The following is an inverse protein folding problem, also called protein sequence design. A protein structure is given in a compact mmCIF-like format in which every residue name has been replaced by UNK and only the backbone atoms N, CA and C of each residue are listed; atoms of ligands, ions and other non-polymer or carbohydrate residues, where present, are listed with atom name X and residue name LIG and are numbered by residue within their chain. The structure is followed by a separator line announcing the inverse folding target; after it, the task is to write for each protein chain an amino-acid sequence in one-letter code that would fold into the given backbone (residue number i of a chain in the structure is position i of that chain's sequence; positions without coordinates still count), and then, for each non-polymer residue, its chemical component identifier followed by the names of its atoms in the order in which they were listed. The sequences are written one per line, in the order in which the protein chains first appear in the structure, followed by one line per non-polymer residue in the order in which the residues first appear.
data_IF_689156538463
#
_entry.id   IF_689156538463
#
_cell.length_a   1.000
_cell.length_b   1.000
_cell.length_c   1.000
_cell.angle_alpha   90.00
_cell.angle_beta   90.00
_cell.angle_gamma   90.00
#
_symmetry.space_group_name_H-M   'P 1'
#
loop_
_entity.id
_entity.type
_entity.pdbx_description
1 polymer ?
#
# COMPACT_ATOMS: atom_id res chain seq x y z
N UNK A 1 17.44 -7.83 -11.33
CA UNK A 1 16.82 -8.98 -11.17
C UNK A 1 15.72 -8.71 -10.52
N UNK A 2 14.60 -8.39 -11.02
CA UNK A 2 13.54 -7.88 -10.23
C UNK A 2 12.86 -9.05 -9.22
N UNK A 3 12.30 -8.22 -8.33
CA UNK A 3 11.72 -8.89 -6.96
C UNK A 3 10.87 -10.44 -7.24
N UNK A 4 11.16 -11.43 -6.53
CA UNK A 4 10.04 -12.78 -6.83
C UNK A 4 9.20 -12.52 -6.89
N UNK A 5 8.50 -11.91 -6.02
CA UNK A 5 6.98 -11.42 -5.51
C UNK A 5 6.14 -10.65 -6.64
N UNK A 6 7.21 -9.59 -6.83
CA UNK A 6 6.55 -8.24 -8.06
C UNK A 6 5.99 -9.05 -9.09
N UNK A 7 7.14 -9.77 -9.67
CA UNK A 7 7.11 -10.48 -10.58
C UNK A 7 5.66 -11.41 -10.86
N UNK A 8 5.69 -12.16 -9.58
CA UNK A 8 4.79 -13.25 -9.30
C UNK A 8 3.42 -12.56 -8.68
N UNK A 9 3.35 -10.97 -8.67
CA UNK A 9 1.80 -10.60 -8.41
C UNK A 9 1.36 -10.10 -9.79
N UNK A 10 2.67 -9.36 -10.40
CA UNK A 10 2.42 -8.83 -11.98
C UNK A 10 1.67 -10.14 -13.01
N UNK A 11 1.94 -10.88 -12.58
CA UNK A 11 1.26 -12.42 -13.02
C UNK A 11 0.11 -12.83 -12.98
N UNK A 12 0.08 -12.43 -11.83
CA UNK A 12 -1.26 -12.78 -10.99
C UNK A 12 -2.48 -11.88 -11.43
N UNK A 13 -2.13 -10.85 -11.38
CA UNK A 13 -2.91 -9.10 -11.91
C UNK A 13 -3.02 -9.80 -13.39
N UNK A 14 -2.47 -10.64 -14.26
CA UNK A 14 -2.30 -10.60 -15.63
C UNK A 14 -1.54 -9.44 -16.07
N UNK A 15 -1.37 -8.32 -15.84
CA UNK A 15 -0.30 -7.80 -16.27
C UNK A 15 0.81 -7.48 -17.49
N UNK A 16 0.73 -7.77 -18.82
CA UNK A 16 1.22 -7.93 -19.77
C UNK A 16 2.68 -7.34 -19.12
N UNK A 17 4.18 -7.94 -18.89
CA UNK A 17 5.15 -7.58 -18.51
C UNK A 17 6.02 -6.67 -19.62
N UNK A 18 5.28 -6.73 -21.21
CA UNK A 18 5.84 -6.23 -22.28
C UNK A 18 5.15 -4.67 -22.73
N UNK A 19 4.18 -4.14 -21.68
CA UNK A 19 3.86 -3.27 -21.34
C UNK A 19 5.67 -2.37 -20.84
N UNK A 20 5.57 -0.95 -21.53
CA UNK A 20 6.32 0.02 -21.47
C UNK A 20 6.22 0.87 -20.03
N UNK A 21 7.66 0.26 -18.76
CA UNK A 21 7.17 0.49 -17.69
C UNK A 21 6.77 2.20 -17.71
N UNK A 22 6.07 2.66 -16.36
CA UNK A 22 5.59 4.13 -16.53
C UNK A 22 7.00 4.71 -15.78
N UNK A 23 7.76 5.74 -16.34
CA UNK A 23 8.62 6.55 -16.32
C UNK A 23 8.31 7.29 -14.73
N UNK A 24 8.19 6.73 -13.82
CA UNK A 24 8.18 8.21 -12.26
C UNK A 24 9.29 8.62 -11.56
N UNK A 25 9.35 9.39 -11.56
CA UNK A 25 10.24 10.37 -10.88
C UNK A 25 10.44 9.93 -9.18
N UNK A 26 10.81 9.17 -8.84
CA UNK A 26 11.07 8.43 -7.39
C UNK A 26 11.93 9.40 -6.59
N UNK A 27 12.63 10.22 -7.61
CA UNK A 27 13.68 11.56 -6.65
C UNK A 27 12.59 12.45 -6.40
N UNK A 28 12.57 13.02 -7.26
CA UNK A 28 11.39 14.07 -7.28
C UNK A 28 10.15 14.17 -6.21
N UNK A 29 9.19 12.88 -6.62
CA UNK A 29 8.31 12.14 -5.28
C UNK A 29 9.20 12.13 -3.71
N UNK A 30 10.07 11.54 -3.73
CA UNK A 30 10.67 11.47 -3.00
C UNK A 30 11.35 12.82 -1.77
N UNK A 31 11.88 13.98 -3.06
CA UNK A 31 12.37 15.07 -2.31
C UNK A 31 11.17 15.94 -2.18
N UNK A 32 9.74 16.04 -2.71
CA UNK A 32 8.49 16.56 -2.53
C UNK A 32 7.98 15.97 -0.81
N UNK A 33 8.09 14.55 -0.81
CA UNK A 33 7.67 14.37 0.65
C UNK A 33 8.12 13.98 1.48
N UNK A 34 9.88 14.10 1.45
CA UNK A 34 11.36 14.19 2.74
C UNK A 34 11.13 12.56 2.78
N UNK A 35 11.02 11.41 2.06
CA UNK A 35 10.85 10.17 2.37
C UNK A 35 11.84 9.48 0.70
N UNK A 36 12.33 8.13 1.10
CA UNK A 36 12.62 7.20 0.37
C UNK A 36 11.86 5.99 0.28
N UNK A 37 11.42 5.67 -0.85
CA UNK A 37 10.80 4.20 -1.46
C UNK A 37 11.10 3.54 -1.14
N UNK A 38 10.69 2.13 -0.93
CA UNK A 38 11.20 0.66 -1.17
C UNK A 38 11.39 0.43 -2.50
N UNK A 39 11.96 -0.63 -2.76
CA UNK A 39 12.58 -0.92 -4.34
C UNK A 39 11.85 -1.38 -4.98
N UNK A 40 10.81 -2.39 -3.88
CA UNK A 40 10.15 -3.61 -4.37
C UNK A 40 8.83 -2.64 -5.13
N UNK A 41 8.25 -1.37 -3.95
CA UNK A 41 7.25 -0.87 -4.75
C UNK A 41 7.56 0.20 -5.97
N UNK A 42 8.63 0.74 -5.95
CA UNK A 42 9.06 1.32 -7.08
C UNK A 42 9.30 0.31 -8.34
N UNK A 43 9.18 -0.90 -8.16
CA UNK A 43 9.15 -1.61 -9.34
C UNK A 43 7.91 -2.11 -9.67
N UNK A 44 6.80 -2.31 -8.89
CA UNK A 44 5.97 -2.48 -8.57
C UNK A 44 4.99 -1.54 -9.12
N UNK A 45 4.83 -0.45 -8.90
CA UNK A 45 4.83 0.90 -9.63
C UNK A 45 4.72 1.27 -11.30
N UNK A 46 6.13 0.60 -11.29
CA UNK A 46 6.58 0.81 -12.58
C UNK A 46 5.70 0.20 -13.80
N UNK A 47 5.07 -0.93 -12.97
CA UNK A 47 4.76 -2.17 -14.10
C UNK A 47 2.96 -2.09 -14.41
N UNK A 48 2.68 -2.11 -13.18
CA UNK A 48 1.13 -2.14 -12.44
C UNK A 48 0.83 -0.99 -12.19
N UNK A 49 -0.56 -0.24 -13.14
CA UNK A 49 -1.60 0.53 -13.12
C UNK A 49 -1.97 1.10 -11.61
N UNK A 50 -2.49 2.31 -11.37
CA UNK A 50 -3.03 2.75 -10.17
C UNK A 50 -4.69 1.83 -10.65
N UNK A 51 -4.77 0.61 -9.42
CA UNK A 51 -5.87 -0.29 -9.35
C UNK A 51 -6.32 -0.31 -8.99
N UNK A 52 -7.77 -1.00 -8.99
CA UNK A 52 -9.08 -1.15 -7.62
C UNK A 52 -9.16 -2.71 -8.01
N UNK A 53 -8.44 -3.37 -7.46
CA UNK A 53 -8.04 -4.90 -7.27
C UNK A 53 -10.00 -5.38 -6.45
N UNK A 54 -10.19 -6.14 -7.46
CA UNK A 54 -11.51 -6.83 -6.86
C UNK A 54 -12.47 -5.51 -6.61
N UNK A 55 -12.50 -4.29 -6.51
CA UNK A 55 -13.43 -3.65 -5.98
C UNK A 55 -12.79 -3.46 -4.36
N UNK A 56 -11.76 -4.01 -3.83
CA UNK A 56 -11.36 -4.23 -2.48
C UNK A 56 -10.33 -3.06 -2.30
N UNK A 57 -8.90 -3.60 -2.64
CA UNK A 57 -8.06 -2.95 -2.44
C UNK A 57 -7.31 -2.26 -3.52
N UNK A 58 -7.16 -0.80 -2.83
CA UNK A 58 -6.89 0.35 -3.51
C UNK A 58 -5.01 0.60 -3.67
N UNK A 59 -4.47 0.86 -4.91
CA UNK A 59 -3.13 0.95 -4.82
C UNK A 59 -2.76 2.06 -5.58
N UNK A 60 -2.30 3.18 -4.67
CA UNK A 60 -3.10 4.68 -5.31
C UNK A 60 -1.03 4.79 -6.26
N UNK A 61 -1.62 5.00 -7.06
CA UNK A 61 -0.23 5.26 -8.23
C UNK A 61 -0.02 7.35 -8.57
N UNK A 62 1.16 7.35 -8.52
CA UNK A 62 1.47 8.52 -8.85
C UNK A 62 0.99 9.68 -9.45
N UNK A 63 1.40 8.81 -11.08
CA UNK A 63 1.32 9.46 -12.40
C UNK A 63 -0.54 8.39 -13.24
N UNK A 64 -1.30 7.74 -12.31
CA UNK A 64 -2.53 7.67 -12.91
C UNK A 64 -3.74 7.90 -12.23
N UNK A 65 -3.31 7.79 -10.97
CA UNK A 65 -4.60 8.77 -9.73
C UNK A 65 -4.70 9.91 -10.45
N UNK A 66 -6.05 10.88 -10.50
CA UNK A 66 -6.31 12.31 -10.53
C UNK A 66 -5.39 13.04 -9.99
N UNK A 67 -4.90 13.84 -11.31
CA UNK A 67 -4.14 15.20 -10.77
C UNK A 67 -4.25 15.49 -9.10
N UNK A 68 -3.12 15.27 -8.96
CA UNK A 68 -3.01 15.49 -6.66
C UNK A 68 -3.56 15.10 -6.21
N UNK A 69 -4.27 13.58 -6.08
CA UNK A 69 -5.29 12.70 -5.49
C UNK A 69 -4.47 11.98 -4.90
N UNK A 70 -3.26 11.51 -5.59
CA UNK A 70 -2.46 10.67 -4.83
C UNK A 70 -1.43 11.49 -3.70
N UNK A 71 -0.80 12.14 -4.39
CA UNK A 71 -0.57 13.65 -3.07
C UNK A 71 -1.26 13.90 -2.01
N UNK A 72 -2.65 14.18 -2.43
CA UNK A 72 -3.72 14.18 -1.43
C UNK A 72 -3.44 12.95 -0.11
N UNK A 73 -3.70 12.13 -0.57
CA UNK A 73 -3.60 10.67 0.11
C UNK A 73 -2.45 10.60 0.86
N UNK A 74 -1.21 10.42 0.40
CA UNK A 74 0.11 10.64 1.24
C UNK A 74 -0.03 11.39 2.24
N UNK A 75 -0.40 12.96 1.97
CA UNK A 75 0.12 14.02 3.07
C UNK A 75 -1.16 14.00 3.78
N UNK A 76 -2.66 14.29 3.45
CA UNK A 76 -3.34 14.06 4.14
C UNK A 76 -3.97 13.03 4.87
N UNK A 77 -3.32 12.15 4.95
CA UNK A 77 -4.09 10.99 5.82
C UNK A 77 -3.57 11.25 7.20
N UNK A 78 -2.06 11.80 7.28
CA UNK A 78 -1.62 12.33 8.58
C UNK A 78 -2.46 13.03 9.97
N UNK A 79 -2.76 13.84 8.54
CA UNK A 79 -4.14 15.03 9.18
C UNK A 79 -4.69 14.49 9.74
N UNK A 80 -5.65 13.96 8.94
CA UNK A 80 -6.67 12.97 9.68
C UNK A 80 -6.77 12.04 10.44
N UNK A 81 -5.48 10.96 10.68
CA UNK A 81 -5.07 10.07 11.98
C UNK A 81 -5.21 11.58 12.93
N UNK A 82 -4.35 11.93 13.08
CA UNK A 82 -3.95 12.97 14.28
C UNK A 82 -4.84 13.44 15.17
N UNK A 83 -6.11 13.74 14.35
CA UNK A 83 -7.57 13.76 14.64
C UNK A 83 -8.21 12.97 15.61
N UNK A 84 -8.01 11.95 15.19
CA UNK A 84 -8.04 10.33 16.08
C UNK A 84 -7.24 9.92 16.92
N UNK A 85 -6.23 10.28 16.74
CA UNK A 85 -4.88 10.25 17.87
C UNK A 85 -5.19 10.27 19.13
N UNK A 86 -5.92 11.45 19.41
CA UNK A 86 -6.27 12.24 20.67
C UNK A 86 -6.93 11.72 21.27
N UNK A 87 -7.87 10.68 20.74
CA UNK A 87 -8.80 9.92 21.14
C UNK A 87 -8.64 8.55 21.25
N UNK A 88 -7.67 8.33 21.34
CA UNK A 88 -6.70 6.94 20.86
C UNK A 88 -5.66 6.81 21.29
N UNK A 89 -5.13 7.08 22.47
CA UNK A 89 -4.13 6.98 23.55
C UNK A 89 -3.29 5.74 23.52
N UNK A 90 -4.20 4.68 23.14
CA UNK A 90 -4.10 3.54 23.00
C UNK A 90 -2.72 3.03 21.48
N UNK A 91 -3.11 3.91 20.54
CA UNK A 91 -2.31 3.72 19.36
C UNK A 91 -0.31 4.30 19.05
N UNK A 92 0.46 3.18 19.45
CA UNK A 92 1.24 3.55 19.54
C UNK A 92 2.05 4.06 18.27
N UNK A 93 1.65 4.24 17.11
CA UNK A 93 2.36 5.02 16.08
C UNK A 93 2.65 6.08 16.01
N UNK A 94 3.30 6.58 15.52
CA UNK A 94 3.48 8.20 15.14
C UNK A 94 3.37 8.52 13.39
N UNK A 95 2.32 8.98 13.79
CA UNK A 95 0.83 9.53 12.39
C UNK A 95 2.05 10.47 11.34
N UNK A 96 3.12 11.09 11.93
CA UNK A 96 3.98 11.73 10.95
C UNK A 96 4.50 10.99 10.21
N UNK A 97 5.04 11.40 8.92
CA UNK A 97 6.33 11.42 8.14
C UNK A 97 7.85 11.26 8.30
N UNK A 98 8.12 11.16 9.52
CA UNK A 98 9.47 10.39 9.97
C UNK A 98 9.80 9.46 10.49
N UNK A 99 11.10 8.93 10.63
CA UNK A 99 11.67 7.63 10.98
C UNK A 99 10.59 6.99 12.44
N UNK A 100 10.08 6.40 12.44
CA UNK A 100 9.27 5.69 13.75
C UNK A 100 7.41 6.12 13.01
N UNK A 101 7.49 6.30 12.18
CA UNK A 101 5.78 7.11 11.48
C UNK A 101 5.23 6.27 10.73
N UNK A 102 4.38 6.48 9.67
CA UNK A 102 3.77 6.19 8.47
C UNK A 102 3.50 7.20 7.73
N UNK A 103 3.97 6.01 6.47
CA UNK A 103 3.22 6.25 4.85
C UNK A 103 2.49 5.96 4.35
N UNK A 104 1.62 6.52 4.07
CA UNK A 104 -0.13 5.12 3.41
C UNK A 104 0.54 5.50 2.18
N UNK A 105 0.45 4.08 1.59
CA UNK A 105 0.33 3.99 -0.24
C UNK A 105 -0.89 2.64 -0.41
N UNK A 106 -1.99 2.79 0.19
CA UNK A 106 -3.07 2.30 -0.60
C UNK A 106 -4.04 1.88 0.65
N UNK A 107 -5.11 1.51 0.30
CA UNK A 107 -6.10 0.91 1.07
C UNK A 107 -6.93 0.10 0.69
N UNK A 108 -7.61 -0.55 2.01
CA UNK A 108 -8.76 -1.85 2.24
C UNK A 108 -10.22 -1.26 2.48
N UNK A 109 -11.44 -1.00 1.35
CA UNK A 109 -12.67 -0.30 0.86
C UNK A 109 -12.69 1.17 1.71
N UNK A 110 -11.72 1.24 1.39
CA UNK A 110 -11.66 2.75 2.43
C UNK A 110 -11.68 2.72 3.82
N UNK A 111 -11.67 1.54 4.34
CA UNK A 111 -12.11 1.32 5.78
C UNK A 111 -10.47 1.02 6.43
N UNK A 112 -9.70 0.65 5.71
CA UNK A 112 -8.07 0.20 6.23
C UNK A 112 -7.06 1.13 5.54
N UNK A 113 -6.27 1.42 6.30
CA UNK A 113 -5.23 1.96 5.06
C UNK A 113 -3.78 1.27 5.33
N UNK A 114 -3.17 1.26 4.09
CA UNK A 114 -2.11 0.35 4.19
C UNK A 114 -0.80 1.45 4.28
N UNK A 115 -0.34 1.27 5.34
CA UNK A 115 1.43 2.10 5.54
C UNK A 115 2.29 1.33 5.48
N UNK A 116 3.49 1.63 4.66
CA UNK A 116 4.68 1.73 6.02
C UNK A 116 4.66 2.48 6.97
N UNK A 117 5.35 1.41 8.11
CA UNK A 117 5.76 1.63 9.01
C UNK A 117 7.14 1.87 9.29
N UNK A 118 7.96 3.28 8.98
CA UNK A 118 9.17 3.46 8.84
C UNK A 118 10.39 3.72 9.50
N UNK A 119 10.51 2.11 10.05
CA UNK A 119 11.19 1.87 11.27
C UNK A 119 12.28 1.01 10.44
N UNK A 120 13.75 1.77 10.73
CA UNK A 120 14.86 0.64 10.36
C UNK A 120 15.19 0.97 8.48
N UNK A 121 15.63 0.44 8.38
CA UNK A 121 16.22 0.52 6.54
C UNK A 121 14.88 0.66 5.42
N UNK A 122 14.96 1.51 4.68
CA UNK A 122 13.89 1.33 3.75
C UNK A 122 13.33 0.70 3.18
N UNK A 123 14.61 -0.49 2.56
CA UNK A 123 13.74 -2.44 1.81
C UNK A 123 13.15 -3.02 3.37
N UNK A 124 13.13 -2.39 4.22
CA UNK A 124 12.63 -3.73 5.28
C UNK A 124 11.55 -2.89 5.99
N UNK A 125 10.81 -1.67 5.80
CA UNK A 125 9.67 -1.45 6.33
C UNK A 125 8.59 -2.01 6.17
N UNK A 126 8.50 -2.69 7.44
CA UNK A 126 6.98 -3.36 7.40
C UNK A 126 5.90 -2.71 6.87
N UNK A 127 4.56 -3.32 6.98
CA UNK A 127 3.48 -2.93 6.38
C UNK A 127 2.42 -2.99 7.68
N UNK A 128 2.03 -1.85 8.23
CA UNK A 128 0.83 -1.39 8.80
C UNK A 128 -0.11 -1.05 8.62
N UNK A 129 -1.25 -2.17 8.89
CA UNK A 129 -2.79 -2.10 8.64
C UNK A 129 -3.28 -1.54 9.82
N UNK A 130 -4.03 -0.55 8.91
CA UNK A 130 -4.95 0.00 10.34
C UNK A 130 -6.25 0.19 9.97
N UNK A 131 -7.59 0.47 10.76
CA UNK A 131 -8.74 0.33 10.42
C UNK A 131 -8.64 2.49 10.76
N UNK A 132 -9.81 3.14 10.08
CA UNK A 132 -9.40 4.42 10.12
C UNK A 132 -10.02 5.18 11.34
N UNK A 133 -10.16 4.23 12.26
CA UNK A 133 -11.01 4.83 14.03
C UNK A 133 -9.50 4.34 14.37
N UNK A 134 -8.61 3.91 14.11
CA UNK A 134 -7.24 3.56 14.91
C UNK A 134 -7.55 2.76 16.22
N UNK A 135 -8.32 1.97 15.86
CA UNK A 135 -8.76 0.92 17.05
C UNK A 135 -8.37 -0.49 16.90
N UNK A 136 -8.34 -0.90 15.52
CA UNK A 136 -7.29 -2.18 15.14
C UNK A 136 -6.23 -2.25 14.22
N UNK A 137 -5.57 -2.60 14.52
CA UNK A 137 -4.05 -2.36 13.34
C UNK A 137 -2.99 -3.90 13.94
N UNK A 138 -2.99 -4.09 12.99
CA UNK A 138 -1.49 -5.13 12.57
C UNK A 138 -0.54 -5.00 11.87
N UNK A 139 0.70 -5.89 12.36
CA UNK A 139 1.89 -5.60 10.96
C UNK A 139 2.17 -7.12 10.56
N UNK A 140 2.34 -6.42 9.52
CA UNK A 140 2.92 -7.66 8.39
C UNK A 140 4.44 -7.19 8.13
N UNK A 141 5.08 -7.93 8.15
CA UNK A 141 6.72 -8.34 7.93
C UNK A 141 6.68 -9.02 6.63
N UNK A 142 7.36 -7.92 5.63
CA UNK A 142 7.62 -8.02 4.38
C UNK A 142 7.32 -7.30 3.32
N UNK A 143 7.44 -6.69 2.25
CA UNK A 143 7.42 -6.14 1.11
C UNK A 143 6.20 -6.00 0.69
N UNK A 144 5.56 -5.06 -0.11
CA UNK A 144 4.13 -4.41 -0.93
C UNK A 144 3.82 -5.38 -1.61
N UNK A 145 4.08 -6.15 -2.12
CA UNK A 145 4.07 -7.13 -3.43
C UNK A 145 4.22 -8.10 -2.82
N UNK A 146 4.78 -9.07 -1.47
CA UNK A 146 4.70 -10.04 -0.68
C UNK A 146 2.76 -9.89 -0.05
N UNK A 147 3.00 -8.69 0.57
CA UNK A 147 1.68 -8.45 1.66
C UNK A 147 0.05 -8.75 0.49
N UNK A 148 0.58 -7.70 -0.95
CA UNK A 148 -0.67 -8.17 -1.73
C UNK A 148 -0.73 -9.75 -2.30
N UNK A 149 0.10 -10.34 -2.47
CA UNK A 149 0.13 -11.78 -2.90
C UNK A 149 -0.33 -12.28 -2.00
N UNK A 150 0.22 -12.39 -0.60
CA UNK A 150 -0.78 -12.86 0.49
C UNK A 150 -2.52 -13.00 0.02
N UNK A 151 -2.74 -11.39 0.51
CA UNK A 151 -4.26 -10.84 0.61
C UNK A 151 -4.91 -11.30 -0.55
N UNK A 152 -4.30 -10.82 -2.05
CA UNK A 152 -5.07 -11.49 -3.43
C UNK A 152 -5.16 -12.67 -3.09
N UNK A 153 -4.49 -13.87 -2.87
CA UNK A 153 -4.31 -15.64 -2.92
C UNK A 153 -5.78 -16.12 -1.73
N UNK A 154 -6.25 -15.09 -1.20
CA UNK A 154 -7.49 -15.42 -0.78
C UNK A 154 -7.28 -16.78 0.92
N UNK A 155 -5.85 -16.47 1.31
CA UNK A 155 -5.07 -16.95 2.87
C UNK A 155 -4.74 -16.14 3.34
N UNK A 156 -4.97 -14.91 3.45
CA UNK A 156 -4.33 -14.07 4.34
C UNK A 156 -3.95 -14.40 5.58
N UNK A 157 -2.61 -13.93 6.14
CA UNK A 157 -2.04 -14.05 7.34
C UNK A 157 -2.96 -12.98 8.01
N UNK A 158 -3.26 -11.99 7.85
CA UNK A 158 -3.69 -10.64 8.53
C UNK A 158 -4.89 -11.36 9.10
N UNK A 159 -4.80 -11.01 10.42
CA UNK A 159 -6.51 -11.35 11.28
C UNK A 159 -7.47 -10.36 10.91
N UNK A 160 -7.14 -8.84 10.51
CA UNK A 160 -8.44 -7.40 10.47
C UNK A 160 -8.40 -7.47 9.04
N UNK A 161 -7.78 -8.16 8.03
CA UNK A 161 -8.21 -8.48 6.51
C UNK A 161 -8.55 -10.22 6.27
N UNK A 162 -8.96 -10.81 7.41
CA UNK A 162 -9.50 -11.99 7.00
C UNK A 162 -10.32 -12.14 6.50
N UNK A 163 -11.17 -11.60 6.56
CA UNK A 163 -13.35 -11.34 6.10
C UNK A 163 -12.63 -11.31 4.35
N UNK A 164 -11.35 -11.14 3.70
CA UNK A 164 -11.63 -10.77 2.73
C UNK A 164 -10.79 -12.18 2.07
N UNK A 165 -10.54 -13.62 2.57
CA UNK A 165 -10.65 -14.37 2.36
C UNK A 165 -11.52 -15.19 1.18
N UNK A 166 -12.27 -14.94 1.84
CA UNK A 166 -13.84 -15.37 1.00
C UNK A 166 -14.08 -14.92 -0.51
N UNK A 167 -14.11 -13.72 -0.43
CA UNK A 167 -14.37 -12.58 -1.64
C UNK A 167 -13.37 -12.94 -2.34
N UNK A 168 -11.74 -12.64 -2.07
CA UNK A 168 -10.91 -13.38 -3.07
C UNK A 168 -10.67 -14.76 -3.43
N UNK A 169 -11.10 -15.53 -2.64
CA UNK A 169 -11.22 -16.79 -3.14
C UNK A 169 -12.26 -17.55 -4.55
N UNK A 170 -13.14 -16.77 -4.76
CA UNK A 170 -14.63 -16.76 -5.66
C UNK A 170 -14.16 -16.35 -6.87
N UNK A 171 -13.18 -15.47 -7.22
CA UNK A 171 -13.09 -14.65 -8.78
C UNK A 171 -11.69 -15.29 -9.08
N UNK A 172 -11.31 -15.01 -10.16
CA UNK A 172 -10.48 -14.49 -10.71
C UNK A 172 -9.65 -13.16 -10.32
N UNK A 173 -8.30 -12.84 -10.09
CA UNK A 173 -8.43 -11.37 -9.70
C UNK A 173 -8.45 -10.12 -10.70
N UNK A 174 -9.64 -9.51 -11.08
CA UNK A 174 -9.79 -8.18 -11.88
C UNK A 174 -9.48 -7.18 -10.98
N UNK A 175 -8.43 -6.66 -11.93
CA UNK A 175 -7.90 -5.15 -11.65
C UNK A 175 -8.49 -4.06 -12.51
N UNK A 176 -9.16 -3.19 -12.26
CA UNK A 176 -9.49 -2.18 -12.99
C UNK A 176 -8.56 -0.55 -12.97
N UNK A 177 -8.66 -0.05 -13.55
CA UNK A 177 -8.12 1.45 -13.43
C UNK A 177 -8.68 2.17 -12.74
N UNK A 178 -8.15 2.86 -11.58
CA UNK A 178 -8.06 3.93 -10.72
C UNK A 178 -9.72 4.79 -11.12
#
# INVERSE_FOLDING_TARGET
MGHSAVTELVRMLRFDERTTPYQIDWDGLGNDLGVTFPVDYRELLEVVPGVNIQSWVHLWHPLQSPPGTWRRRVTGWPTTLEMFRELRPEFPFSTNREPGGLLPWGDVNDDYVLCWYMEGPVDDWPILVVDYSLTEWEIFQGTVAEFLLDLLSGNTSSRILQFLNEEMATRPVEASPE
#
